data_IF_751734632868
#
_entry.id   IF_751734632868
#
_cell.length_a   1.000
_cell.length_b   1.000
_cell.length_c   1.000
_cell.angle_alpha   90.00
_cell.angle_beta   90.00
_cell.angle_gamma   90.00
#
_symmetry.space_group_name_H-M   'P 1'
#
loop_
_entity.id
_entity.type
_entity.pdbx_description
1 polymer ?
#
# COMPACT_ATOMS: atom_id res chain seq x y z
N UNK A 1 2.73 7.90 5.58
CA UNK A 1 4.29 7.11 5.34
C UNK A 1 4.87 6.40 6.54
N UNK A 2 4.95 5.42 6.39
CA UNK A 2 5.81 4.94 7.39
C UNK A 2 6.89 3.78 7.79
N UNK A 3 7.99 4.84 8.65
CA UNK A 3 9.49 4.62 8.28
C UNK A 3 10.01 3.34 8.89
N UNK A 4 11.10 2.82 8.97
CA UNK A 4 11.66 1.85 9.20
C UNK A 4 11.35 1.21 11.00
N UNK A 5 11.38 1.94 11.91
CA UNK A 5 11.15 1.47 13.04
C UNK A 5 9.63 0.81 13.14
N UNK A 6 8.70 1.52 12.30
CA UNK A 6 7.41 0.48 12.01
C UNK A 6 7.30 -0.76 11.55
N UNK A 7 8.28 -1.27 11.08
CA UNK A 7 7.96 -2.62 10.42
C UNK A 7 7.43 -4.00 11.04
N UNK A 8 7.91 -3.36 12.69
CA UNK A 8 7.84 -4.93 13.60
C UNK A 8 5.92 -4.25 14.17
N UNK A 9 5.43 -3.54 13.86
CA UNK A 9 4.25 -3.22 14.25
C UNK A 9 3.30 -4.07 13.58
N UNK A 10 2.15 -4.86 14.29
CA UNK A 10 0.96 -5.41 13.14
C UNK A 10 0.23 -4.51 13.41
N UNK A 11 -0.96 -4.70 12.04
CA UNK A 11 -2.11 -3.92 11.42
C UNK A 11 -2.94 -3.41 12.31
N UNK A 12 -3.26 -4.39 13.77
CA UNK A 12 -3.94 -3.92 14.96
C UNK A 12 -3.55 -2.39 15.77
N UNK A 13 -2.46 -2.63 16.29
CA UNK A 13 -1.76 -1.89 16.39
C UNK A 13 -2.00 -0.47 16.21
N UNK A 14 -2.01 -0.33 14.70
CA UNK A 14 -1.51 0.35 14.26
C UNK A 14 -2.63 0.92 13.88
N UNK A 15 -3.84 0.52 13.60
CA UNK A 15 -5.19 0.99 14.10
C UNK A 15 -5.06 1.52 15.20
N UNK A 16 -5.49 0.67 16.44
CA UNK A 16 -5.08 1.22 18.04
C UNK A 16 -4.65 2.73 17.85
N UNK A 17 -3.72 2.86 16.97
CA UNK A 17 -2.46 4.10 17.54
C UNK A 17 -3.47 5.14 16.51
N UNK A 18 -3.98 4.99 15.75
CA UNK A 18 -4.73 5.92 14.81
C UNK A 18 -6.07 6.28 15.51
N UNK A 19 -6.76 5.06 15.60
CA UNK A 19 -7.85 5.83 17.03
C UNK A 19 -7.35 6.61 18.20
N UNK A 20 -6.46 6.23 18.58
CA UNK A 20 -6.09 7.34 19.64
C UNK A 20 -5.30 8.38 18.80
N UNK A 21 -4.41 8.69 18.04
CA UNK A 21 -4.25 9.78 17.41
C UNK A 21 -5.88 10.84 16.85
N UNK A 22 -6.61 10.42 16.22
CA UNK A 22 -7.34 11.33 15.76
C UNK A 22 -8.21 11.62 17.20
N UNK A 23 -8.46 10.99 18.30
CA UNK A 23 -8.79 11.84 19.80
C UNK A 23 -7.92 13.03 20.29
N UNK A 24 -6.54 12.49 20.47
CA UNK A 24 -5.71 13.57 20.55
C UNK A 24 -5.81 14.54 19.78
N UNK A 25 -5.89 14.45 18.29
CA UNK A 25 -5.50 15.51 17.28
C UNK A 25 -7.50 16.20 17.28
N UNK A 26 -8.14 15.86 18.40
CA UNK A 26 -9.56 16.28 18.85
C UNK A 26 -10.26 16.59 16.80
N UNK A 27 -10.18 15.96 16.44
CA UNK A 27 -10.87 15.13 15.17
C UNK A 27 -12.45 15.20 15.35
N UNK A 28 -13.37 15.65 15.18
CA UNK A 28 -14.60 15.38 14.73
C UNK A 28 -15.44 14.02 14.26
N UNK A 29 -15.15 12.98 14.55
CA UNK A 29 -14.51 11.87 14.12
C UNK A 29 -16.07 10.71 14.27
N UNK A 30 -16.78 10.16 12.67
CA UNK A 30 -18.17 9.43 12.99
C UNK A 30 -17.71 8.29 13.74
N UNK A 31 -18.85 7.76 14.11
CA UNK A 31 -18.86 6.41 14.89
C UNK A 31 -19.49 5.31 14.23
N UNK A 32 -19.76 4.03 14.42
CA UNK A 32 -20.69 3.61 14.02
C UNK A 32 -21.91 3.46 15.02
N UNK A 33 -22.85 2.87 14.58
CA UNK A 33 -23.93 2.72 15.62
C UNK A 33 -24.00 1.38 16.76
N UNK A 34 -25.04 1.21 17.78
CA UNK A 34 -25.01 -0.01 18.43
C UNK A 34 -24.22 0.34 19.59
N UNK A 35 -24.36 -1.37 20.44
CA UNK A 35 -23.81 -0.81 21.96
C UNK A 35 -22.14 -0.85 22.12
N UNK A 36 -21.66 -0.88 20.91
CA UNK A 36 -19.80 -0.85 20.93
C UNK A 36 -19.00 0.08 19.51
N UNK A 37 -20.06 1.09 20.24
CA UNK A 37 -19.56 2.52 18.94
C UNK A 37 -17.77 2.42 18.65
N UNK A 38 -17.61 1.78 17.65
CA UNK A 38 -16.39 2.36 17.02
C UNK A 38 -16.01 3.42 15.61
N UNK A 39 -14.99 4.38 15.83
CA UNK A 39 -14.74 5.00 14.76
C UNK A 39 -14.93 4.43 13.24
N UNK A 40 -15.23 4.96 12.71
CA UNK A 40 -15.39 4.72 11.14
C UNK A 40 -14.14 4.90 10.48
N UNK A 41 -13.46 4.44 10.37
CA UNK A 41 -11.97 4.54 9.78
C UNK A 41 -11.64 2.69 9.40
N UNK A 42 -10.86 2.92 8.14
CA UNK A 42 -10.02 1.82 7.61
C UNK A 42 -8.77 2.11 6.73
N UNK A 43 -8.06 1.24 6.44
CA UNK A 43 -6.67 1.37 5.71
C UNK A 43 -7.18 0.75 4.30
N UNK A 44 -6.82 1.11 3.55
CA UNK A 44 -6.63 0.75 1.81
C UNK A 44 -6.03 -0.48 1.84
N UNK A 45 -4.87 -0.61 2.24
CA UNK A 45 -3.86 -2.20 2.13
C UNK A 45 -3.05 -2.06 3.18
N UNK A 46 -3.40 -3.03 4.46
CA UNK A 46 -2.87 -3.07 5.37
C UNK A 46 -1.17 -3.46 5.27
N UNK A 47 -0.30 -2.65 6.00
CA UNK A 47 1.11 -3.09 5.96
C UNK A 47 1.83 -4.41 6.54
N UNK A 48 1.87 -5.28 5.82
CA UNK A 48 2.43 -6.65 6.33
C UNK A 48 3.32 -5.98 7.35
N UNK A 49 3.93 -7.15 8.27
CA UNK A 49 5.17 -6.71 9.52
C UNK A 49 6.27 -6.85 8.25
N UNK A 50 7.40 -6.50 9.03
CA UNK A 50 8.69 -6.59 8.33
C UNK A 50 9.07 -5.31 7.23
N UNK A 51 7.66 -4.90 6.22
CA UNK A 51 7.64 -3.61 5.45
C UNK A 51 7.61 -2.14 5.87
N UNK A 52 8.27 -1.48 5.09
CA UNK A 52 8.32 0.03 5.18
C UNK A 52 7.66 0.80 4.40
N UNK A 53 7.04 2.17 4.23
CA UNK A 53 6.13 2.37 3.08
C UNK A 53 6.20 4.30 3.12
N UNK A 54 6.52 4.42 2.25
CA UNK A 54 5.65 6.17 1.66
C UNK A 54 4.42 6.38 1.20
N UNK A 55 3.69 5.32 0.67
CA UNK A 55 1.97 5.28 0.65
C UNK A 55 0.99 4.20 1.35
N UNK A 56 1.18 4.87 2.27
CA UNK A 56 -0.53 4.15 2.96
C UNK A 56 -1.39 4.89 3.06
N UNK A 57 -2.50 4.96 2.90
CA UNK A 57 -3.85 5.37 2.80
C UNK A 57 -5.10 5.06 3.61
N UNK A 58 -5.49 5.90 4.42
CA UNK A 58 -6.57 5.55 5.18
C UNK A 58 -7.45 6.30 5.25
N UNK A 59 -9.23 5.95 4.80
CA UNK A 59 -10.12 6.87 4.84
C UNK A 59 -10.75 6.63 6.38
N UNK A 60 -10.86 7.99 6.52
CA UNK A 60 -11.70 8.23 8.12
C UNK A 60 -13.07 9.28 7.90
N UNK A 61 -13.86 8.89 8.25
CA UNK A 61 -15.26 9.37 8.30
C UNK A 61 -15.11 10.31 9.66
N UNK A 62 -15.70 11.76 9.36
CA UNK A 62 -15.40 13.17 9.89
C UNK A 62 -16.99 13.43 10.17
N UNK A 63 -17.43 14.49 10.69
CA UNK A 63 -18.82 14.79 10.88
C UNK A 63 -18.60 16.68 10.16
N UNK A 64 -17.08 17.21 10.32
CA UNK A 64 -16.80 18.35 10.27
C UNK A 64 -14.95 18.38 10.32
N UNK A 65 -15.29 18.97 9.02
CA UNK A 65 -13.19 19.94 9.44
C UNK A 65 -13.20 20.90 9.09
N UNK A 66 -11.86 21.43 9.68
CA UNK A 66 -11.77 23.09 9.61
C UNK A 66 -11.17 23.22 8.17
N UNK A 67 -10.26 22.65 7.60
CA UNK A 67 -9.28 22.25 6.07
C UNK A 67 -8.25 21.01 6.35
N UNK A 68 -8.91 20.72 5.12
CA UNK A 68 -7.15 19.79 4.49
C UNK A 68 -6.08 19.58 5.46
N UNK A 69 -5.57 20.71 5.43
CA UNK A 69 -4.46 21.00 6.11
C UNK A 69 -4.12 20.90 7.51
N UNK A 70 -5.55 21.89 7.87
CA UNK A 70 -5.50 21.60 9.56
C UNK A 70 -5.47 20.15 10.13
N UNK A 71 -6.84 19.49 9.63
CA UNK A 71 -6.39 17.55 10.06
C UNK A 71 -5.17 17.24 9.88
N UNK A 72 -4.46 17.50 8.79
CA UNK A 72 -2.95 17.04 8.77
C UNK A 72 -1.73 17.48 9.66
N UNK A 73 -2.09 18.91 10.65
CA UNK A 73 -1.27 19.29 11.17
C UNK A 73 -1.62 18.67 12.11
N UNK A 74 -2.98 18.85 12.76
CA UNK A 74 -3.33 18.32 14.40
C UNK A 74 -2.76 16.54 14.22
N UNK A 75 -3.39 15.74 13.33
CA UNK A 75 -2.63 14.46 13.26
C UNK A 75 -1.18 14.42 13.35
N UNK A 76 -0.10 14.85 12.52
CA UNK A 76 1.20 14.86 12.74
C UNK A 76 1.69 15.50 14.18
N UNK A 77 0.86 16.39 14.67
CA UNK A 77 1.16 16.56 16.02
C UNK A 77 0.81 15.51 16.94
N UNK A 78 -0.37 14.91 16.57
CA UNK A 78 -0.25 14.07 17.20
C UNK A 78 -0.10 12.32 17.24
N UNK A 79 0.96 12.34 16.49
CA UNK A 79 1.82 11.05 15.79
C UNK A 79 2.83 11.15 16.52
N UNK A 80 3.43 9.90 16.57
CA UNK A 80 4.93 9.24 16.76
C UNK A 80 5.90 9.29 15.84
N UNK A 81 7.11 9.58 16.51
CA UNK A 81 8.32 9.87 15.37
C UNK A 81 7.93 8.57 14.60
N UNK A 82 8.29 8.26 13.09
CA UNK A 82 7.90 7.05 11.76
C UNK A 82 6.77 6.70 11.81
N UNK A 83 5.74 7.78 12.03
CA UNK A 83 4.47 8.07 11.26
C UNK A 83 4.32 9.46 10.96
N UNK A 84 3.98 9.95 9.80
CA UNK A 84 3.87 11.11 9.24
C UNK A 84 2.68 11.02 8.03
N UNK A 85 2.01 12.05 8.67
CA UNK A 85 0.41 12.38 7.66
C UNK A 85 1.35 13.55 6.14
N UNK A 86 1.38 13.09 5.01
CA UNK A 86 1.65 13.80 3.90
C UNK A 86 0.36 14.76 3.41
N UNK A 87 -0.73 14.15 3.16
CA UNK A 87 -1.46 14.13 2.61
C UNK A 87 -2.95 14.32 3.44
N UNK A 88 -3.89 15.03 3.34
CA UNK A 88 -5.18 14.90 3.57
C UNK A 88 -6.46 15.67 2.49
N UNK A 89 -7.14 14.60 1.70
CA UNK A 89 -7.85 14.96 0.23
C UNK A 89 -9.54 14.54 1.14
N UNK A 90 -10.40 15.72 0.73
CA UNK A 90 -11.74 15.36 0.72
C UNK A 90 -11.81 14.52 -0.30
N UNK A 91 -12.71 13.25 0.07
CA UNK A 91 -13.52 12.32 -1.09
C UNK A 91 -14.52 12.75 -1.70
N UNK A 92 -14.94 12.25 -2.86
CA UNK A 92 -16.29 12.64 -3.40
C UNK A 92 -17.35 11.37 -2.70
N UNK A 93 -18.21 12.09 -2.10
CA UNK A 93 -19.60 10.66 -1.80
C UNK A 93 -19.86 9.70 -2.30
N UNK A 94 -19.56 9.48 -3.67
CA UNK A 94 -19.63 8.31 -4.26
C UNK A 94 -18.71 7.74 -4.38
N UNK A 95 -17.24 8.15 -3.45
CA UNK A 95 -15.88 7.16 -3.99
C UNK A 95 -16.14 6.19 -3.01
N UNK A 96 -15.56 4.99 -3.72
CA UNK A 96 -15.46 3.80 -3.36
C UNK A 96 -14.46 3.44 -2.38
N UNK A 97 -14.62 2.70 -1.32
CA UNK A 97 -14.15 2.74 0.02
C UNK A 97 -12.55 2.00 -0.54
N UNK A 98 -11.36 2.80 0.09
CA UNK A 98 -10.04 2.81 -0.46
C UNK A 98 -9.58 1.22 -0.57
N UNK A 99 -10.13 0.10 0.65
CA UNK A 99 -9.58 -1.41 0.53
C UNK A 99 -9.85 -1.92 -0.89
N UNK A 100 -11.40 -1.56 -1.23
CA UNK A 100 -12.16 -2.39 -2.18
C UNK A 100 -11.34 -1.20 -4.32
N UNK A 101 -10.88 -0.23 -3.46
CA UNK A 101 -10.12 0.84 -5.01
C UNK A 101 -8.64 0.17 -5.04
N UNK A 102 -8.28 -0.52 -4.36
CA UNK A 102 -6.57 -0.81 -4.57
C UNK A 102 -6.89 -1.72 -5.50
N UNK A 103 -5.73 -1.30 -7.06
CA UNK A 103 -5.41 -1.96 -7.81
C UNK A 103 -4.30 -3.12 -8.14
N UNK A 104 -3.24 -2.08 -7.39
CA UNK A 104 -2.03 -2.07 -7.53
C UNK A 104 -1.09 -1.28 -6.99
N UNK A 105 0.29 -2.07 -6.36
CA UNK A 105 1.00 -1.62 -5.61
C UNK A 105 2.62 -1.42 -6.33
N UNK A 106 3.53 -0.50 -5.89
CA UNK A 106 4.53 -0.45 -6.59
C UNK A 106 5.54 -0.57 -4.74
N UNK A 107 6.51 -1.04 -5.29
CA UNK A 107 7.20 -1.58 -4.08
C UNK A 107 8.93 -1.25 -4.81
N UNK A 108 10.07 -0.83 -3.87
CA UNK A 108 11.07 -0.90 -3.76
C UNK A 108 11.33 -2.04 -3.22
N UNK A 109 12.38 -3.19 -3.81
CA UNK A 109 12.97 -4.52 -3.31
C UNK A 109 14.64 -4.21 -3.11
N UNK A 110 15.48 -4.29 -2.07
CA UNK A 110 16.50 -4.63 -1.92
C UNK A 110 17.09 -5.62 -0.72
N UNK A 111 18.02 -6.17 -0.85
CA UNK A 111 18.86 -6.97 -0.41
C UNK A 111 19.47 -6.32 1.15
N UNK A 112 19.06 -7.63 2.13
CA UNK A 112 20.08 -7.45 3.17
C UNK A 112 21.49 -7.97 2.88
N UNK A 113 22.56 -7.02 3.31
CA UNK A 113 23.92 -7.32 3.28
C UNK A 113 24.54 -8.48 3.61
N UNK A 114 25.04 -9.28 2.12
CA UNK A 114 25.51 -10.94 2.50
C UNK A 114 24.28 -11.67 2.17
N UNK A 115 22.96 -11.59 1.31
CA UNK A 115 22.11 -12.04 1.05
C UNK A 115 21.40 -11.79 -0.07
N UNK A 116 22.05 -11.53 -0.63
CA UNK A 116 21.70 -11.08 -2.25
C UNK A 116 22.01 -12.39 -3.30
N UNK A 117 21.53 -12.32 -4.36
CA UNK A 117 21.58 -13.32 -5.40
C UNK A 117 23.21 -13.67 -5.40
N UNK A 118 23.80 -14.74 -5.81
CA UNK A 118 25.32 -15.10 -6.66
C UNK A 118 24.53 -15.07 -7.82
N UNK A 119 23.96 -14.95 -9.16
CA UNK A 119 23.77 -14.72 -10.17
C UNK A 119 23.60 -13.04 -10.52
N UNK A 120 23.44 -12.95 -12.06
CA UNK A 120 23.50 -11.07 -12.15
C UNK A 120 22.27 -11.14 -12.33
N UNK A 121 21.61 -10.16 -11.09
CA UNK A 121 20.27 -9.71 -11.36
C UNK A 121 19.45 -9.39 -12.11
N UNK A 122 20.53 -8.57 -13.01
CA UNK A 122 19.98 -7.58 -14.39
C UNK A 122 19.42 -8.65 -15.28
N UNK A 123 20.41 -9.68 -15.65
CA UNK A 123 20.15 -10.48 -16.77
C UNK A 123 19.13 -11.46 -16.32
N UNK A 124 18.72 -11.86 -15.37
CA UNK A 124 18.01 -12.67 -14.65
C UNK A 124 16.48 -12.30 -14.70
N UNK A 125 16.53 -10.68 -14.30
CA UNK A 125 15.40 -10.22 -14.64
C UNK A 125 14.78 -9.83 -15.91
N UNK A 126 15.61 -9.77 -17.25
CA UNK A 126 15.15 -9.30 -18.30
C UNK A 126 15.11 -11.25 -18.77
N UNK A 127 15.41 -12.40 -18.41
CA UNK A 127 15.01 -13.37 -18.61
C UNK A 127 13.53 -14.12 -18.18
N UNK A 128 13.62 -13.43 -17.12
CA UNK A 128 12.04 -13.95 -15.82
C UNK A 128 10.89 -12.80 -16.68
N UNK A 129 11.17 -11.84 -17.24
CA UNK A 129 10.58 -11.18 -17.80
C UNK A 129 10.35 -11.51 -19.22
N UNK A 130 10.93 -12.33 -19.90
CA UNK A 130 10.36 -12.82 -21.39
C UNK A 130 9.59 -14.14 -21.27
N UNK A 131 9.33 -14.52 -20.08
CA UNK A 131 8.59 -15.96 -20.15
C UNK A 131 6.83 -15.25 -20.45
N UNK A 132 6.60 -16.34 -21.42
CA UNK A 132 5.04 -16.23 -21.51
C UNK A 132 3.96 -16.65 -19.53
N UNK A 133 4.67 -17.57 -19.08
CA UNK A 133 3.94 -17.55 -17.78
C UNK A 133 5.20 -17.52 -16.69
N UNK A 134 5.07 -17.37 -15.63
CA UNK A 134 5.72 -17.80 -14.23
C UNK A 134 4.90 -17.88 -13.10
N UNK A 135 4.70 -19.45 -13.21
CA UNK A 135 3.98 -19.94 -12.21
C UNK A 135 4.81 -20.45 -11.27
N UNK A 136 3.96 -20.30 -10.03
CA UNK A 136 3.97 -20.73 -8.74
C UNK A 136 2.84 -21.68 -8.19
N UNK A 137 3.33 -22.37 -6.83
CA UNK A 137 2.49 -22.93 -6.27
C UNK A 137 2.07 -22.22 -5.01
N UNK A 138 1.01 -21.96 -4.64
CA UNK A 138 0.54 -21.05 -3.37
C UNK A 138 -0.15 -22.07 -2.60
N UNK A 139 0.20 -22.28 -1.34
CA UNK A 139 -0.69 -22.92 -0.06
C UNK A 139 -1.54 -22.39 0.70
N UNK A 140 -2.84 -22.75 0.04
CA UNK A 140 -3.95 -22.04 0.92
C UNK A 140 -4.32 -23.32 2.15
N UNK A 141 -5.54 -22.78 3.04
CA UNK A 141 -5.89 -23.05 3.68
C UNK A 141 -6.99 -24.44 3.13
N UNK A 142 -7.18 -24.08 1.83
CA UNK A 142 -8.44 -25.57 0.92
C UNK A 142 -7.12 -26.27 0.57
N UNK A 143 -5.85 -26.04 0.10
CA UNK A 143 -5.32 -26.97 -0.58
C UNK A 143 -3.97 -26.06 -1.63
N UNK A 144 -3.38 -26.61 -2.33
CA UNK A 144 -2.53 -26.04 -3.24
C UNK A 144 -3.11 -25.43 -4.53
N UNK A 145 -2.67 -24.04 -4.82
CA UNK A 145 -3.02 -23.53 -5.86
C UNK A 145 -1.86 -23.08 -6.86
N UNK A 146 -1.86 -23.36 -7.93
CA UNK A 146 -1.18 -23.03 -9.10
C UNK A 146 -1.67 -21.24 -9.75
N UNK A 147 -0.66 -20.69 -8.99
CA UNK A 147 -0.88 -19.02 -9.77
C UNK A 147 -0.20 -18.60 -10.91
N UNK A 148 -0.25 -17.65 -12.32
CA UNK A 148 0.66 -17.38 -12.78
C UNK A 148 1.02 -15.85 -12.62
N UNK A 149 1.98 -16.03 -11.78
CA UNK A 149 2.76 -13.97 -11.71
C UNK A 149 2.75 -13.29 -12.48
N UNK A 150 2.89 -13.79 -14.01
CA UNK A 150 3.37 -12.69 -15.17
C UNK A 150 2.10 -11.59 -15.24
N UNK A 151 0.19 -12.52 -15.33
CA UNK A 151 -0.26 -11.80 -15.70
C UNK A 151 -0.57 -10.15 -14.41
N UNK A 152 0.18 -10.59 -13.16
CA UNK A 152 0.08 -9.75 -12.39
C UNK A 152 1.22 -9.02 -11.95
N UNK A 153 2.70 -9.16 -12.89
CA UNK A 153 3.68 -8.13 -12.61
C UNK A 153 3.61 -7.22 -13.57
N UNK A 154 2.57 -5.83 -13.66
CA UNK A 154 2.67 -4.60 -14.33
C UNK A 154 4.16 -4.07 -14.77
N UNK A 155 5.20 -4.14 -13.65
CA UNK A 155 6.43 -3.45 -14.31
C UNK A 155 7.67 -4.05 -13.25
N UNK A 156 8.67 -4.48 -13.39
CA UNK A 156 9.77 -4.93 -13.00
C UNK A 156 11.08 -4.30 -13.57
N UNK A 157 11.79 -3.75 -12.33
CA UNK A 157 13.59 -3.40 -13.11
C UNK A 157 14.25 -2.92 -12.41
N UNK A 158 15.47 -2.99 -12.48
CA UNK A 158 16.46 -2.66 -12.27
C UNK A 158 16.50 -0.90 -11.49
N UNK A 159 16.57 -0.82 -10.36
CA UNK A 159 16.83 1.06 -9.71
C UNK A 159 17.89 1.04 -9.16
N UNK A 160 18.74 -0.04 -8.78
CA UNK A 160 20.62 0.40 -8.60
C UNK A 160 20.83 -1.29 -8.69
N UNK A 161 22.15 -1.66 -8.44
CA UNK A 161 22.68 -2.45 -8.84
C UNK A 161 22.23 -4.05 -7.90
N UNK A 162 21.72 -3.37 -6.37
CA UNK A 162 21.36 -4.96 -5.95
C UNK A 162 19.43 -4.29 -5.74
N UNK A 163 19.09 -3.99 -6.06
CA UNK A 163 17.43 -2.91 -5.91
C UNK A 163 16.43 -3.31 -6.63
N UNK A 164 15.38 -3.15 -6.71
CA UNK A 164 14.33 -3.23 -7.66
C UNK A 164 13.13 -2.76 -7.36
N UNK A 165 12.66 -2.39 -8.80
CA UNK A 165 11.60 -1.77 -8.49
C UNK A 165 10.06 -2.65 -9.28
N UNK A 166 9.49 -2.84 -8.59
CA UNK A 166 8.13 -3.75 -8.50
C UNK A 166 6.78 -2.83 -8.57
N UNK A 167 6.28 -3.06 -9.70
CA UNK A 167 4.38 -2.82 -9.40
C UNK A 167 3.59 -4.09 -9.87
N UNK A 168 3.16 -4.25 -8.94
CA UNK A 168 2.33 -5.59 -9.29
C UNK A 168 0.75 -5.36 -8.75
N UNK A 169 -0.04 -6.58 -9.24
CA UNK A 169 -1.46 -6.52 -8.65
C UNK A 169 -1.53 -6.52 -7.32
N UNK A 170 -2.09 -5.71 -6.72
CA UNK A 170 -2.69 -5.88 -5.17
C UNK A 170 -4.12 -5.64 -5.02
N UNK A 171 -4.92 -5.82 -6.22
CA UNK A 171 -6.10 -6.08 -5.89
C UNK A 171 -6.56 -7.51 -5.15
N UNK A 172 -7.70 -7.46 -4.68
CA UNK A 172 -8.40 -8.25 -3.69
C UNK A 172 -8.58 -10.13 -4.40
N UNK A 173 -8.80 -9.65 -6.06
CA UNK A 173 -8.51 -10.89 -6.47
C UNK A 173 -7.05 -11.76 -7.07
N UNK A 174 -6.26 -10.82 -7.31
CA UNK A 174 -4.53 -11.07 -7.44
C UNK A 174 -4.19 -11.21 -6.25
N UNK A 175 -3.66 -9.70 -5.85
CA UNK A 175 -2.52 -10.23 -4.55
C UNK A 175 -1.26 -10.64 -4.68
N UNK A 176 -0.71 -10.39 -5.83
CA UNK A 176 0.81 -10.41 -5.39
C UNK A 176 1.52 -10.00 -4.66
N UNK A 177 2.20 -10.30 -3.97
CA UNK A 177 3.28 -9.93 -2.89
C UNK A 177 4.85 -9.98 -3.51
N UNK A 178 5.64 -9.47 -3.14
CA UNK A 178 6.96 -9.13 -3.74
C UNK A 178 8.14 -9.82 -3.16
N UNK A 179 7.75 -10.60 -2.08
CA UNK A 179 8.33 -11.73 -1.76
C UNK A 179 8.32 -13.07 -2.74
N UNK A 180 7.08 -13.15 -2.97
CA UNK A 180 6.72 -14.23 -4.02
C UNK A 180 7.26 -14.03 -5.64
N UNK A 181 7.40 -12.89 -6.19
CA UNK A 181 8.22 -12.49 -7.41
C UNK A 181 9.61 -12.90 -7.09
N UNK A 182 10.32 -12.35 -5.97
CA UNK A 182 11.67 -12.74 -5.59
C UNK A 182 12.21 -13.92 -5.40
N UNK A 183 11.26 -14.90 -4.69
CA UNK A 183 11.49 -16.30 -4.38
C UNK A 183 11.05 -17.17 -5.94
N UNK A 184 10.26 -16.72 -6.72
CA UNK A 184 10.22 -17.50 -8.21
C UNK A 184 11.81 -17.21 -8.94
N UNK A 185 12.01 -16.24 -9.03
CA UNK A 185 13.56 -15.48 -9.47
C UNK A 185 14.31 -15.88 -8.82
N UNK A 186 14.55 -16.35 -8.05
CA UNK A 186 15.37 -16.91 -7.43
C UNK A 186 15.53 -18.68 -7.56
N UNK A 187 14.31 -18.82 -7.75
CA UNK A 187 14.36 -20.65 -7.53
C UNK A 187 14.67 -20.34 -9.86
N UNK A 188 13.95 -20.09 -10.01
CA UNK A 188 14.64 -20.24 -11.57
C UNK A 188 15.78 -20.21 -11.95
N UNK A 189 16.60 -19.61 -11.13
CA UNK A 189 18.27 -19.24 -11.40
C UNK A 189 18.77 -20.46 -10.34
N UNK A 190 18.02 -21.29 -10.04
CA UNK A 190 18.87 -22.40 -8.94
C UNK A 190 19.45 -21.92 -7.72
N UNK A 191 18.76 -21.09 -6.76
CA UNK A 191 18.92 -20.61 -5.94
C UNK A 191 17.68 -20.38 -4.99
N UNK A 192 17.55 -20.55 -3.71
CA UNK A 192 16.90 -20.82 -2.61
C UNK A 192 16.86 -18.80 -2.32
N UNK A 193 15.93 -18.31 -2.05
CA UNK A 193 15.73 -16.81 -1.14
C UNK A 193 16.14 -17.57 0.06
N UNK A 194 17.06 -16.41 1.14
CA UNK A 194 16.95 -16.67 2.53
C UNK A 194 16.28 -16.12 3.55
N UNK A 195 15.98 -16.99 4.05
CA UNK A 195 14.92 -16.21 4.90
C UNK A 195 15.40 -14.52 5.60
N UNK A 196 14.19 -13.48 5.94
CA UNK A 196 14.54 -12.70 5.77
C UNK A 196 15.85 -11.55 5.18
N UNK A 197 15.70 -12.18 4.02
CA UNK A 197 16.76 -11.21 2.90
C UNK A 197 16.65 -10.09 2.58
N UNK A 198 15.09 -10.09 2.75
CA UNK A 198 14.39 -9.07 1.63
C UNK A 198 14.46 -7.57 2.56
N UNK A 199 14.41 -6.46 2.39
CA UNK A 199 14.23 -4.98 2.70
C UNK A 199 13.19 -4.84 1.18
N UNK A 200 11.77 -4.73 1.95
CA UNK A 200 10.70 -4.29 1.10
C UNK A 200 10.33 -2.67 1.75
N UNK A 201 10.17 -1.89 0.84
CA UNK A 201 9.30 -0.95 0.89
C UNK A 201 8.27 -0.24 0.14
N UNK A 202 6.86 -0.08 0.28
CA UNK A 202 5.94 0.08 -0.40
C UNK A 202 5.98 1.30 -1.05
N UNK A 203 6.17 1.82 -2.18
CA UNK A 203 6.45 2.97 -2.79
C UNK A 203 4.98 3.56 -2.83
N UNK A 204 4.37 3.35 -3.14
CA UNK A 204 2.64 3.52 -3.95
C UNK A 204 1.86 2.78 -4.08
N UNK A 205 0.49 2.59 -3.53
CA UNK A 205 -0.38 2.26 -4.00
C UNK A 205 -1.76 3.15 -4.77
N UNK A 206 -2.04 2.62 -5.70
CA UNK A 206 -2.79 2.66 -6.97
C UNK A 206 -3.97 2.33 -7.56
N UNK A 207 -5.00 2.84 -7.53
CA UNK A 207 -6.23 2.70 -8.27
C UNK A 207 -6.24 2.38 -9.81
N UNK A 208 -7.41 2.04 -10.18
CA UNK A 208 -7.51 1.58 -11.80
C UNK A 208 -8.48 3.17 -12.21
N UNK A 209 -8.31 3.75 -12.80
CA UNK A 209 -8.92 4.67 -13.75
C UNK A 209 -10.10 4.12 -14.37
N UNK A 210 -11.26 5.09 -15.06
CA UNK A 210 -12.07 4.73 -16.38
C UNK A 210 -11.61 4.32 -17.14
N UNK A 211 -9.37 4.95 -17.56
CA UNK A 211 -9.46 4.75 -18.89
C UNK A 211 -8.10 3.85 -18.56
N UNK A 212 -8.24 2.87 -17.65
CA UNK A 212 -7.38 1.67 -17.58
C UNK A 212 -5.89 2.14 -16.64
N UNK A 213 -5.85 3.55 -16.51
CA UNK A 213 -4.49 3.92 -16.10
C UNK A 213 -4.23 3.88 -14.51
N UNK A 214 -3.02 3.22 -13.71
CA UNK A 214 -2.94 3.45 -12.71
C UNK A 214 -2.50 4.69 -11.88
N UNK A 215 -3.56 5.45 -11.21
CA UNK A 215 -3.53 6.83 -10.67
C UNK A 215 -3.21 6.52 -9.18
N UNK A 216 -2.13 7.06 -8.06
CA UNK A 216 -2.22 6.94 -6.50
C UNK A 216 -3.43 7.20 -5.68
N UNK A 217 -3.80 6.37 -4.91
CA UNK A 217 -5.37 6.19 -4.59
C UNK A 217 -5.73 7.57 -4.13
N UNK A 218 -5.02 8.57 -3.55
CA UNK A 218 -5.69 10.06 -3.35
C UNK A 218 -5.68 11.17 -4.68
N UNK A 219 -5.71 10.67 -5.92
CA UNK A 219 -5.71 11.15 -7.00
C UNK A 219 -7.15 11.43 -7.54
N UNK A 220 -8.32 11.12 -6.66
CA UNK A 220 -9.61 11.47 -6.81
C UNK A 220 -10.00 11.86 -5.58
N UNK A 221 -9.07 12.88 -5.06
CA UNK A 221 -9.83 13.45 -3.59
C UNK A 221 -9.18 14.55 -3.75
N UNK A 222 -9.87 16.06 -3.72
CA UNK A 222 -9.99 17.15 -3.09
C UNK A 222 -9.22 17.64 -1.95
N UNK A 223 -7.99 19.01 -2.27
CA UNK A 223 -7.31 19.26 -1.19
C UNK A 223 -8.10 20.61 -0.75
N UNK A 224 -9.27 20.65 -0.67
CA UNK A 224 -10.61 21.62 -0.07
C UNK A 224 -11.76 21.52 -0.52
N UNK A 225 -13.12 21.88 0.92
CA UNK A 225 -14.15 21.91 0.42
C UNK A 225 -14.55 22.59 -0.86
N UNK A 226 -13.78 23.66 -1.17
CA UNK A 226 -14.10 24.96 -2.59
C UNK A 226 -13.93 24.26 -3.82
N UNK A 227 -12.54 23.17 -3.98
CA UNK A 227 -11.99 22.47 -4.80
C UNK A 227 -13.22 21.75 -5.05
N UNK A 228 -13.63 20.76 -3.86
CA UNK A 228 -14.48 19.46 -4.12
C UNK A 228 -16.08 19.76 -4.71
N UNK A 229 -16.67 21.41 -4.25
CA UNK A 229 -18.15 21.80 -3.66
C UNK A 229 -18.28 22.37 -5.84
N UNK A 230 -16.90 22.96 -5.93
CA UNK A 230 -16.57 22.98 -7.37
C UNK A 230 -16.81 22.07 -8.74
N UNK A 231 -15.96 20.85 -8.19
CA UNK A 231 -15.83 19.63 -8.82
C UNK A 231 -17.63 18.55 -8.78
N UNK A 232 -18.64 19.13 -8.19
CA UNK A 232 -19.79 18.79 -7.42
C UNK A 232 -20.69 19.29 -7.90
N UNK A 233 -20.67 20.65 -8.79
CA UNK A 233 -22.02 21.11 -9.49
C UNK A 233 -22.49 21.46 -8.31
N UNK A 234 -22.51 21.91 -6.92
CA UNK A 234 -23.02 22.52 -6.04
C UNK A 234 -23.03 23.68 -5.28
N UNK A 235 -22.93 24.75 -6.78
CA UNK A 235 -22.96 26.10 -6.98
C UNK A 235 -24.67 26.66 -5.87
N UNK A 236 -24.41 27.06 -4.75
CA UNK A 236 -25.39 27.95 -3.90
C UNK A 236 -26.04 28.53 -5.08
#
# INVERSE_FOLDING_TARGET
RALPILRFIGHLDVMRFFQKANRRAELDVAYTGGFSPHQIMSFAAPLGVGLTSNGEYMDLEVHSLTSCEDVKQRLNAASVPGIEITSVKILPDKAGNAMASVAAAGYTVAFREGRGPHFDLGSAVDRFLAKDEILITKETKKGSREINLKEGIYKMKMVESEKLYLLVDASSAGNIKPIQVIEALFSENGETLQENALLVNREESYLRSETDALLPLDAIGFDSEEAYRAASGDTE
#
